data_IF_561152273284
#
_entry.id   IF_561152273284
#
_cell.length_a   1.000
_cell.length_b   1.000
_cell.length_c   1.000
_cell.angle_alpha   90.00
_cell.angle_beta   90.00
_cell.angle_gamma   90.00
#
_symmetry.space_group_name_H-M   'P 1'
#
loop_
_entity.id
_entity.type
_entity.pdbx_description
1 polymer ?
#
# COMPACT_ATOMS: atom_id res chain seq x y z
N UNK A 1 -4.67 10.10 -21.12
CA UNK A 1 -4.39 9.13 -21.87
C UNK A 1 -4.46 7.00 -20.88
N UNK A 2 -3.75 7.62 -19.67
CA UNK A 2 -4.28 6.22 -19.06
C UNK A 2 -5.12 5.60 -18.39
N UNK A 3 -6.08 6.89 -17.61
CA UNK A 3 -7.78 6.42 -17.27
C UNK A 3 -8.73 6.68 -18.32
N UNK A 4 -8.58 7.12 -19.69
CA UNK A 4 -9.53 7.25 -20.72
C UNK A 4 -9.83 6.01 -21.25
N UNK A 5 -8.96 4.81 -21.65
CA UNK A 5 -9.18 3.64 -21.88
C UNK A 5 -10.20 2.97 -20.78
N UNK A 6 -10.09 3.09 -19.51
CA UNK A 6 -10.62 2.62 -18.39
C UNK A 6 -11.63 3.01 -18.36
N UNK A 7 -12.00 4.63 -18.56
CA UNK A 7 -13.45 4.99 -18.66
C UNK A 7 -14.03 4.42 -20.29
N UNK A 8 -13.61 4.24 -21.05
CA UNK A 8 -14.24 3.72 -22.08
C UNK A 8 -14.85 2.57 -22.05
N UNK A 9 -13.99 1.74 -21.25
CA UNK A 9 -14.34 -0.08 -20.89
C UNK A 9 -15.64 0.14 -19.76
N UNK A 10 -15.73 1.13 -18.54
CA UNK A 10 -16.08 1.14 -17.29
C UNK A 10 -16.51 2.62 -17.35
N UNK A 11 -18.14 3.01 -18.23
CA UNK A 11 -18.35 4.21 -18.48
C UNK A 11 -19.22 4.54 -17.07
N UNK A 12 -19.23 3.70 -16.04
CA UNK A 12 -20.20 4.36 -14.67
C UNK A 12 -19.30 3.45 -13.48
N UNK A 13 -19.18 4.62 -12.87
CA UNK A 13 -18.27 4.70 -11.31
C UNK A 13 -18.72 3.79 -10.55
N UNK A 14 -18.55 3.02 -9.79
CA UNK A 14 -18.49 2.38 -8.68
C UNK A 14 -18.90 2.59 -7.81
N UNK A 15 -17.85 4.38 -7.40
CA UNK A 15 -17.86 5.03 -6.32
C UNK A 15 -18.45 6.26 -6.49
N UNK A 16 -20.00 6.75 -6.58
CA UNK A 16 -20.36 8.01 -7.16
C UNK A 16 -20.29 8.94 -5.89
N UNK A 17 -20.01 8.67 -4.99
CA UNK A 17 -20.32 9.35 -3.59
C UNK A 17 -18.68 10.10 -3.34
N UNK A 18 -17.56 9.84 -3.56
CA UNK A 18 -16.32 9.48 -3.25
C UNK A 18 -15.68 10.94 -4.58
N UNK A 19 -15.42 11.97 -4.34
CA UNK A 19 -14.36 13.02 -4.86
C UNK A 19 -13.61 12.18 -6.44
N UNK A 20 -13.62 12.79 -7.39
CA UNK A 20 -12.54 12.21 -8.54
C UNK A 20 -11.29 12.64 -8.21
N UNK A 21 -10.55 11.09 -8.23
CA UNK A 21 -9.00 11.22 -8.06
C UNK A 21 -8.66 10.56 -9.60
N UNK A 22 -7.89 11.98 -10.36
CA UNK A 22 -6.98 11.19 -11.73
C UNK A 22 -6.59 9.61 -11.66
N UNK A 23 -6.23 9.73 -10.71
CA UNK A 23 -5.18 8.12 -10.62
C UNK A 23 -5.78 6.93 -9.96
N UNK A 24 -7.31 7.25 -9.48
CA UNK A 24 -7.96 6.26 -9.03
C UNK A 24 -9.24 5.68 -9.51
N UNK A 25 -9.64 5.05 -10.61
CA UNK A 25 -11.08 4.69 -11.23
C UNK A 25 -11.23 3.57 -11.14
N UNK A 26 -12.27 3.49 -10.10
CA UNK A 26 -13.22 2.60 -9.33
C UNK A 26 -14.40 2.33 -10.13
N UNK A 27 -14.44 0.51 -10.26
CA UNK A 27 -15.77 0.36 -11.12
C UNK A 27 -16.03 -0.92 -10.61
N UNK A 28 -17.22 -1.49 -10.94
CA UNK A 28 -17.72 -2.77 -10.29
C UNK A 28 -17.60 -3.63 -11.53
N UNK A 29 -17.00 -5.40 -11.47
CA UNK A 29 -16.66 -6.19 -12.15
C UNK A 29 -17.43 -7.45 -11.45
N UNK A 30 -18.50 -8.09 -11.93
CA UNK A 30 -18.92 -9.24 -11.30
C UNK A 30 -19.82 -8.58 -9.76
N UNK A 31 -20.35 -7.87 -9.58
CA UNK A 31 -20.55 -6.83 -8.19
C UNK A 31 -19.26 -6.24 -7.48
N UNK A 32 -18.39 -6.82 -7.84
CA UNK A 32 -17.21 -6.36 -6.73
C UNK A 32 -16.50 -5.13 -7.44
N UNK A 33 -16.62 -4.11 -6.23
CA UNK A 33 -15.98 -2.89 -6.10
C UNK A 33 -14.69 -3.50 -6.67
N UNK A 34 -13.92 -2.33 -7.80
CA UNK A 34 -12.13 -3.45 -8.05
C UNK A 34 -12.07 -1.43 -8.34
N UNK A 35 -11.02 -1.17 -7.15
CA UNK A 35 -10.17 0.16 -7.87
C UNK A 35 -8.93 -0.10 -8.69
N UNK A 36 -8.82 0.41 -9.65
CA UNK A 36 -7.37 0.69 -10.42
C UNK A 36 -6.88 1.83 -10.38
N UNK A 37 -5.36 1.48 -9.65
CA UNK A 37 -4.83 2.20 -9.27
C UNK A 37 -3.49 2.77 -10.51
N UNK A 38 -3.86 4.08 -11.13
CA UNK A 38 -2.35 4.10 -12.16
C UNK A 38 -1.10 4.20 -11.73
N UNK A 39 -0.51 3.73 -11.72
CA UNK A 39 0.99 3.84 -11.23
C UNK A 39 2.16 4.94 -11.87
N UNK A 40 2.71 5.74 -10.51
CA UNK A 40 3.44 6.65 -11.57
C UNK A 40 4.67 6.28 -11.08
N UNK A 41 6.06 6.79 -11.96
CA UNK A 41 7.31 6.40 -11.67
C UNK A 41 7.57 6.57 -10.39
N UNK A 42 8.84 5.91 -10.12
CA UNK A 42 9.40 5.97 -8.80
C UNK A 42 8.65 4.99 -8.17
N UNK A 43 8.33 4.96 -6.27
CA UNK A 43 7.31 4.52 -5.83
C UNK A 43 7.00 3.54 -6.37
N UNK A 44 5.73 3.80 -7.25
CA UNK A 44 4.52 2.82 -7.50
C UNK A 44 4.55 2.16 -8.65
N UNK A 45 5.71 2.22 -9.40
CA UNK A 45 6.39 1.63 -10.25
C UNK A 45 7.51 0.36 -9.60
N UNK A 46 8.29 0.52 -8.09
CA UNK A 46 8.92 -0.39 -7.75
C UNK A 46 8.20 -1.15 -7.10
N UNK A 47 6.81 -1.19 -6.55
CA UNK A 47 5.71 -1.95 -5.91
C UNK A 47 5.83 -2.99 -6.74
N UNK A 48 5.13 -2.79 -8.30
CA UNK A 48 5.23 -3.77 -9.54
C UNK A 48 6.33 -4.25 -9.45
N UNK A 49 7.23 -3.87 -9.55
CA UNK A 49 8.09 -5.07 -10.27
C UNK A 49 8.77 -6.20 -9.06
N UNK A 50 8.72 -5.34 -7.57
CA UNK A 50 8.94 -6.22 -6.41
C UNK A 50 7.42 -7.18 -5.98
N UNK A 51 6.43 -7.16 -7.16
CA UNK A 51 5.36 -7.78 -6.59
C UNK A 51 6.23 -9.46 -6.39
N UNK A 52 5.20 -10.19 -5.46
CA UNK A 52 6.09 -11.60 -5.29
C UNK A 52 4.58 -12.06 -5.62
N UNK A 53 4.47 -13.42 -6.31
CA UNK A 53 3.71 -14.19 -6.45
C UNK A 53 3.11 -14.98 -5.39
N UNK A 54 2.00 -15.17 -5.15
CA UNK A 54 1.53 -15.81 -4.45
C UNK A 54 0.79 -17.01 -4.47
N UNK A 55 0.49 -18.07 -3.94
CA UNK A 55 -0.30 -19.00 -4.20
C UNK A 55 -1.46 -18.98 -3.81
N UNK A 56 -2.69 -18.96 -4.19
CA UNK A 56 -4.40 -18.61 -3.34
C UNK A 56 -5.24 -19.89 -3.34
N UNK A 57 -4.59 -21.02 -3.90
CA UNK A 57 -4.83 -21.98 -3.72
C UNK A 57 -5.21 -22.95 -5.46
N UNK A 58 -6.54 -22.27 -5.90
CA UNK A 58 -7.09 -22.35 -7.08
C UNK A 58 -6.46 -21.21 -7.78
N UNK A 59 -5.94 -20.46 -7.83
CA UNK A 59 -5.25 -19.13 -8.20
C UNK A 59 -4.17 -18.94 -7.93
N UNK A 60 -3.24 -18.53 -8.43
CA UNK A 60 -2.05 -17.31 -8.28
C UNK A 60 -1.80 -16.00 -8.78
N UNK A 61 -1.82 -15.14 -7.49
CA UNK A 61 -1.65 -13.85 -7.78
C UNK A 61 -0.52 -13.16 -7.43
N UNK A 62 -0.28 -12.36 -8.35
CA UNK A 62 0.65 -10.93 -7.67
C UNK A 62 0.37 -10.09 -6.92
N UNK A 63 1.04 -10.05 -5.87
CA UNK A 63 1.07 -9.19 -4.46
C UNK A 63 1.60 -8.13 -4.05
N UNK A 64 1.44 -6.78 -3.35
CA UNK A 64 3.09 -6.31 -3.20
C UNK A 64 3.34 -7.38 -2.15
N UNK A 65 5.01 -6.73 -2.17
CA UNK A 65 5.30 -7.47 -0.57
C UNK A 65 5.12 -6.82 0.80
N UNK A 66 5.58 -7.49 1.43
CA UNK A 66 4.95 -7.26 2.85
C UNK A 66 5.72 -5.54 3.16
N UNK A 67 6.44 -5.19 3.15
CA UNK A 67 7.24 -4.07 2.98
C UNK A 67 6.30 -2.97 2.77
N UNK A 68 6.25 -3.09 1.04
CA UNK A 68 5.27 -2.41 0.28
C UNK A 68 3.83 -2.05 0.99
N UNK A 69 3.42 -2.77 1.27
CA UNK A 69 1.70 -2.70 1.81
C UNK A 69 2.47 -2.05 3.36
N UNK A 70 3.27 -2.57 4.28
CA UNK A 70 3.47 -1.43 5.25
C UNK A 70 3.71 0.02 5.05
N UNK A 71 4.91 -0.12 4.00
CA UNK A 71 4.65 1.76 3.44
C UNK A 71 3.86 2.34 3.28
N UNK A 72 2.70 1.86 2.45
CA UNK A 72 1.27 2.36 1.68
C UNK A 72 0.91 2.08 2.90
N UNK A 73 0.76 1.61 3.83
CA UNK A 73 -0.41 1.56 5.02
C UNK A 73 -0.11 2.94 5.94
N UNK A 74 1.33 2.74 6.32
CA UNK A 74 1.91 4.15 6.42
C UNK A 74 1.72 5.21 6.60
N UNK A 75 1.89 5.11 5.27
CA UNK A 75 2.20 7.24 4.36
C UNK A 75 0.40 7.09 4.57
N UNK A 76 -0.29 6.08 4.23
CA UNK A 76 -2.32 6.49 4.15
C UNK A 76 -2.52 6.78 5.46
N UNK A 77 -1.52 7.28 6.70
CA UNK A 77 -1.89 7.40 7.88
C UNK A 77 -2.87 7.35 8.43
N UNK A 78 -4.08 6.46 8.29
CA UNK A 78 -5.64 6.43 8.95
C UNK A 78 -5.44 5.47 9.90
N UNK A 79 -6.24 6.13 11.33
CA UNK A 79 -6.03 5.26 12.54
C UNK A 79 -5.97 3.73 12.33
N UNK A 80 -6.75 3.09 11.04
CA UNK A 80 -6.72 1.52 11.63
C UNK A 80 -5.77 1.16 10.67
N UNK A 81 -4.95 2.07 9.96
CA UNK A 81 -3.97 1.34 9.12
C UNK A 81 -2.96 0.36 9.77
N UNK A 82 -2.50 1.66 11.49
CA UNK A 82 -1.24 1.37 11.69
C UNK A 82 -2.06 -0.40 13.09
N UNK A 83 -2.36 -0.50 12.80
CA UNK A 83 -2.98 -2.33 13.94
C UNK A 83 -2.44 -3.04 12.55
N UNK A 84 -3.05 -2.77 11.37
CA UNK A 84 -2.29 -3.67 10.28
C UNK A 84 -1.36 -3.64 10.29
N UNK A 85 -0.27 -2.36 10.31
CA UNK A 85 0.94 -3.17 10.18
C UNK A 85 1.80 -3.33 11.30
N UNK A 86 1.05 -3.24 12.94
CA UNK A 86 1.46 -3.81 13.80
C UNK A 86 1.47 -5.40 14.23
N UNK A 87 0.39 -5.87 13.29
CA UNK A 87 0.30 -7.08 12.78
C UNK A 87 1.27 -7.51 11.44
N UNK A 88 1.40 -6.93 10.62
CA UNK A 88 2.56 -7.15 9.89
C UNK A 88 3.63 -7.34 10.38
N UNK A 89 3.82 -6.42 11.28
CA UNK A 89 5.64 -6.48 11.64
C UNK A 89 5.82 -7.65 12.48
N UNK A 90 4.35 -8.33 13.40
CA UNK A 90 4.98 -9.09 14.28
C UNK A 90 4.80 -10.72 13.49
N UNK A 91 3.56 -10.51 12.33
CA UNK A 91 3.76 -12.05 11.77
C UNK A 91 5.25 -12.21 11.35
N UNK A 92 5.91 -10.87 9.96
CA UNK A 92 6.85 -11.04 9.65
C UNK A 92 8.10 -10.93 9.80
N UNK A 93 8.02 -11.39 11.73
CA UNK A 93 9.60 -10.83 12.54
C UNK A 93 10.61 -11.38 11.97
N UNK A 94 11.52 -10.89 11.56
CA UNK A 94 12.93 -11.17 11.06
C UNK A 94 12.75 -11.98 9.83
N UNK A 95 12.05 -11.11 8.93
CA UNK A 95 11.95 -11.40 7.43
C UNK A 95 11.64 -10.36 6.85
N UNK A 96 11.48 -9.21 7.29
CA UNK A 96 11.54 -7.98 6.29
C UNK A 96 12.72 -7.04 6.32
N UNK A 97 12.92 -6.71 5.25
CA UNK A 97 13.73 -5.40 4.90
C UNK A 97 13.82 -4.45 5.55
N UNK A 98 13.91 -4.12 7.01
CA UNK A 98 13.88 -2.77 7.45
C UNK A 98 14.11 -1.57 6.90
N UNK A 99 15.44 -1.96 6.54
CA UNK A 99 16.02 -0.40 6.21
C UNK A 99 15.52 0.30 5.04
N UNK A 100 15.01 -1.30 4.48
CA UNK A 100 13.78 -0.57 3.18
C UNK A 100 12.83 0.34 3.22
N UNK A 101 12.41 -0.30 4.07
CA UNK A 101 10.92 0.67 4.59
C UNK A 101 11.38 1.68 5.41
N UNK A 102 12.66 2.25 6.40
CA UNK A 102 12.57 3.50 6.40
C UNK A 102 13.09 4.01 5.73
N UNK A 103 14.12 3.54 4.70
CA UNK A 103 14.75 4.66 3.60
C UNK A 103 13.59 4.99 2.39
N UNK A 104 12.21 4.33 2.41
CA UNK A 104 11.26 5.08 1.91
C UNK A 104 9.71 5.99 2.67
N UNK A 105 10.18 5.43 4.00
CA UNK A 105 9.21 5.89 4.96
C UNK A 105 9.77 7.92 5.22
N UNK A 106 11.29 7.47 5.10
CA UNK A 106 11.86 9.00 5.33
C UNK A 106 11.65 10.10 3.94
N UNK A 107 11.62 9.29 2.67
CA UNK A 107 11.62 10.11 1.68
C UNK A 107 10.06 10.18 1.48
N UNK A 108 9.30 10.25 1.96
CA UNK A 108 8.05 9.75 2.19
C UNK A 108 7.55 11.61 2.91
N UNK A 109 8.29 10.93 4.68
CA UNK A 109 8.12 12.07 5.58
C UNK A 109 8.86 13.36 4.84
N UNK A 110 10.22 13.68 4.07
CA UNK A 110 10.43 15.05 3.58
C UNK A 110 9.32 14.88 2.66
N UNK A 111 9.04 14.33 1.36
CA UNK A 111 7.88 15.14 0.52
C UNK A 111 6.95 14.96 0.68
N UNK A 112 6.33 14.80 2.10
CA UNK A 112 5.33 15.53 2.14
C UNK A 112 4.69 16.52 3.41
N UNK A 113 6.07 16.79 3.96
CA UNK A 113 6.71 17.48 5.07
C UNK A 113 6.02 16.81 6.65
N UNK A 114 5.96 15.73 6.69
CA UNK A 114 5.37 15.25 7.59
C UNK A 114 6.00 13.94 8.55
N UNK A 115 7.05 14.32 9.14
CA UNK A 115 8.31 13.71 9.66
C UNK A 115 7.63 12.97 10.92
N UNK A 116 6.15 12.65 11.63
CA UNK A 116 5.44 11.56 12.13
C UNK A 116 5.51 10.85 11.78
N UNK A 117 5.53 10.35 10.22
CA UNK A 117 5.30 9.07 9.39
C UNK A 117 6.48 7.88 9.88
N UNK A 118 7.75 8.39 9.55
CA UNK A 118 9.01 7.91 9.98
C UNK A 118 8.76 7.39 11.62
N UNK A 119 8.91 8.72 12.75
CA UNK A 119 8.83 8.45 13.88
C UNK A 119 7.41 7.47 14.67
N UNK A 120 6.75 7.53 13.62
CA UNK A 120 5.49 6.83 14.51
C UNK A 120 5.75 4.96 14.03
N UNK A 121 6.25 4.93 12.94
CA UNK A 121 6.72 3.85 12.34
C UNK A 121 7.81 3.38 13.49
N UNK A 122 9.07 3.86 13.44
CA UNK A 122 9.75 3.48 14.73
C UNK A 122 9.46 3.24 16.04
N UNK A 123 8.58 4.14 16.65
CA UNK A 123 8.08 3.55 17.65
C UNK A 123 7.40 2.30 18.00
N UNK A 124 6.30 2.09 16.41
CA UNK A 124 5.91 1.01 16.19
C UNK A 124 6.66 -0.39 16.30
N UNK A 125 7.46 -0.61 15.51
CA UNK A 125 9.12 -1.02 15.34
C UNK A 125 9.28 -1.86 16.52
N UNK A 126 9.99 -0.16 17.89
CA UNK A 126 10.42 -0.58 18.58
C UNK A 126 9.39 -1.06 19.76
N UNK A 127 8.48 -1.54 19.85
CA UNK A 127 7.44 -1.77 20.58
C UNK A 127 7.13 -3.05 20.38
N UNK A 128 7.05 -3.56 19.31
CA UNK A 128 7.00 -5.01 18.83
C UNK A 128 8.54 -5.59 18.65
N UNK A 129 9.37 -5.41 18.80
CA UNK A 129 10.96 -5.86 19.09
C UNK A 129 10.73 -6.56 20.86
N UNK A 130 9.94 -5.03 21.52
CA UNK A 130 9.80 -5.68 23.00
C UNK A 130 9.18 -6.40 23.46
N UNK A 131 8.42 -6.78 22.81
CA UNK A 131 7.02 -7.66 22.65
C UNK A 131 7.44 -9.05 22.55
N UNK A 132 8.82 -9.38 21.68
CA UNK A 132 9.30 -10.82 20.85
C UNK A 132 10.31 -11.11 21.77
N UNK A 133 11.30 -10.34 22.42
CA UNK A 133 11.91 -11.04 23.15
C UNK A 133 11.68 -11.15 25.23
#
# INVERSE_FOLDING_TARGET
MGTDALYAAFPKRAREHVPENPLIVAVTIDEVIVDFLLALPGYEEMIIERAVERDMGSLSLWICSAEDLIIQKVVAGRGKDWLDVEALLIEQHGRLDEQYIQDWLAQFAEALEEPQILSSYELLLEKVEKLGN
#
